data_IF_702254012092
#
_entry.id   IF_702254012092
#
_cell.length_a   1.000
_cell.length_b   1.000
_cell.length_c   1.000
_cell.angle_alpha   90.00
_cell.angle_beta   90.00
_cell.angle_gamma   90.00
#
_symmetry.space_group_name_H-M   'P 1'
#
loop_
_entity.id
_entity.type
_entity.pdbx_description
1 polymer ?
#
# COMPACT_ATOMS: atom_id res chain seq x y z
N UNK A 1 -25.69 23.87 4.37
CA UNK A 1 -25.43 22.55 3.72
C UNK A 1 -24.06 22.05 3.83
N UNK A 2 -23.43 21.09 4.85
CA UNK A 2 -22.48 20.48 4.39
C UNK A 2 -22.25 19.94 2.60
N UNK A 3 -21.17 20.46 2.16
CA UNK A 3 -20.50 19.38 1.09
C UNK A 3 -19.76 18.35 1.66
N UNK A 4 -21.09 17.22 1.06
CA UNK A 4 -20.18 16.17 1.35
C UNK A 4 -18.91 15.92 0.36
N UNK A 5 -17.59 15.24 1.61
CA UNK A 5 -16.34 15.72 0.84
C UNK A 5 -16.37 14.30 -0.33
N UNK A 6 -15.87 14.80 -1.55
CA UNK A 6 -15.96 14.00 -2.84
C UNK A 6 -14.91 12.82 -2.31
N UNK A 7 -14.56 12.02 -2.76
CA UNK A 7 -13.12 10.77 -2.76
C UNK A 7 -13.04 9.75 -3.84
N UNK A 8 -12.26 9.91 -4.27
CA UNK A 8 -11.96 8.73 -5.52
C UNK A 8 -10.68 8.32 -5.92
N UNK A 9 -10.79 7.19 -6.22
CA UNK A 9 -8.88 6.68 -6.78
C UNK A 9 -8.83 6.16 -7.92
N UNK A 10 -8.27 6.73 -8.59
CA UNK A 10 -7.60 6.85 -10.08
C UNK A 10 -6.74 6.12 -10.73
N UNK A 11 -6.71 5.30 -11.73
CA UNK A 11 -4.87 5.26 -11.88
C UNK A 11 -4.35 6.56 -12.36
N UNK A 12 -2.95 6.01 -11.18
CA UNK A 12 -1.90 7.41 -11.41
C UNK A 12 -1.00 7.43 -12.78
N UNK A 13 -0.83 9.00 -12.92
CA UNK A 13 -0.78 9.91 -14.04
C UNK A 13 0.72 10.56 -13.66
N UNK A 14 1.98 10.80 -14.47
CA UNK A 14 3.08 11.65 -14.41
C UNK A 14 2.48 12.94 -13.52
N UNK A 15 1.76 13.64 -14.11
CA UNK A 15 1.25 14.87 -13.45
C UNK A 15 1.07 15.07 -11.87
N UNK A 16 0.34 13.63 -11.41
CA UNK A 16 -0.11 13.87 -10.12
C UNK A 16 0.99 13.05 -9.31
N UNK A 17 2.18 13.44 -9.67
CA UNK A 17 3.65 13.59 -8.82
C UNK A 17 3.82 14.59 -8.80
N UNK A 18 3.08 15.97 -9.36
CA UNK A 18 3.97 16.86 -8.79
C UNK A 18 2.83 17.82 -8.04
N UNK A 19 1.68 17.35 -8.29
CA UNK A 19 0.55 17.76 -7.43
C UNK A 19 0.61 17.19 -6.18
N UNK A 20 0.98 16.10 -5.74
CA UNK A 20 0.98 15.39 -4.93
C UNK A 20 2.22 16.02 -3.73
N UNK A 21 3.33 16.57 -4.28
CA UNK A 21 4.88 17.12 -4.00
C UNK A 21 4.08 18.19 -3.57
N UNK A 22 3.63 19.00 -4.57
CA UNK A 22 3.31 20.35 -3.77
C UNK A 22 2.08 20.62 -2.77
N UNK A 23 1.15 19.56 -2.73
CA UNK A 23 0.15 19.63 -1.46
C UNK A 23 0.78 18.77 -0.04
N UNK A 24 1.75 18.06 -0.25
CA UNK A 24 2.96 17.52 1.20
C UNK A 24 2.96 18.53 2.06
N UNK A 25 2.90 18.21 3.07
CA UNK A 25 3.31 19.38 4.12
C UNK A 25 4.64 19.18 4.66
N UNK A 26 5.37 19.95 4.92
CA UNK A 26 6.78 19.73 5.04
C UNK A 26 7.64 18.63 5.82
N UNK A 27 7.16 18.19 6.62
CA UNK A 27 7.23 17.42 7.43
C UNK A 27 7.32 16.01 6.00
N UNK A 28 6.60 15.58 5.52
CA UNK A 28 6.20 14.91 4.52
C UNK A 28 7.39 14.68 3.50
N UNK A 29 7.28 16.09 3.11
CA UNK A 29 8.59 16.39 2.14
C UNK A 29 10.26 15.98 2.74
N UNK A 30 10.17 16.28 3.41
CA UNK A 30 11.52 16.20 4.40
C UNK A 30 11.60 14.77 4.97
N UNK A 31 11.20 14.02 5.11
CA UNK A 31 11.26 12.84 4.74
C UNK A 31 11.53 11.92 4.00
N UNK A 32 10.83 12.35 2.63
CA UNK A 32 11.34 11.93 1.30
C UNK A 32 13.15 12.46 1.08
N UNK A 33 13.11 13.48 1.15
CA UNK A 33 14.66 13.78 1.15
C UNK A 33 15.61 13.18 2.11
N UNK A 34 15.21 13.25 3.52
CA UNK A 34 15.88 12.85 4.21
C UNK A 34 16.62 11.18 3.84
N UNK A 35 15.44 10.38 3.74
CA UNK A 35 15.57 8.61 3.58
C UNK A 35 15.84 8.40 2.27
N UNK A 36 14.93 8.85 1.04
CA UNK A 36 15.29 8.43 -0.63
C UNK A 36 16.32 9.21 -1.32
N UNK A 37 16.65 10.25 -0.56
CA UNK A 37 17.83 11.37 -0.93
C UNK A 37 17.58 12.32 -2.32
N UNK A 38 16.05 12.08 -2.50
CA UNK A 38 15.77 12.96 -3.67
C UNK A 38 14.55 13.97 -3.09
N UNK A 39 14.19 14.76 -4.27
CA UNK A 39 12.82 15.47 -4.50
C UNK A 39 12.06 14.99 -4.36
N UNK A 40 10.79 15.36 -3.78
CA UNK A 40 9.38 14.43 -3.76
C UNK A 40 8.97 14.64 -4.84
N UNK A 41 8.79 14.99 -5.64
CA UNK A 41 8.24 15.10 -7.22
C UNK A 41 9.11 14.07 -8.06
N UNK A 42 9.78 13.52 -8.05
CA UNK A 42 11.26 13.09 -8.58
C UNK A 42 11.31 11.79 -7.76
N UNK A 43 10.53 11.64 -6.95
CA UNK A 43 10.93 9.91 -5.72
C UNK A 43 9.60 9.21 -5.97
N UNK A 44 8.79 10.30 -6.67
CA UNK A 44 6.76 9.94 -6.48
C UNK A 44 6.89 9.15 -8.10
N UNK A 45 7.67 9.93 -8.96
CA UNK A 45 7.97 9.54 -10.61
C UNK A 45 8.89 8.33 -10.72
N UNK A 46 9.63 8.24 -9.75
CA UNK A 46 10.46 6.56 -10.14
C UNK A 46 9.99 5.57 -9.71
N UNK A 47 8.75 5.81 -8.05
CA UNK A 47 8.23 5.22 -7.49
C UNK A 47 6.84 4.55 -8.71
N UNK A 48 6.12 5.48 -9.43
CA UNK A 48 5.52 5.07 -10.77
C UNK A 48 5.87 4.73 -11.51
N UNK A 49 7.03 4.55 -12.28
CA UNK A 49 7.97 4.05 -13.23
C UNK A 49 8.07 2.76 -12.92
N UNK A 50 8.22 2.04 -11.50
CA UNK A 50 8.56 1.12 -11.23
C UNK A 50 7.39 0.14 -11.07
N UNK A 51 5.94 1.00 -10.39
CA UNK A 51 4.81 -0.07 -10.13
C UNK A 51 4.28 0.17 -11.09
N UNK A 52 3.57 -1.37 -12.02
CA UNK A 52 3.06 -2.06 -12.58
C UNK A 52 1.57 -1.53 -12.16
N UNK A 53 1.38 -1.12 -11.01
CA UNK A 53 0.55 -1.11 -10.36
C UNK A 53 0.33 0.35 -8.95
N UNK A 54 -0.16 1.61 -9.59
CA UNK A 54 -0.33 2.31 -9.30
C UNK A 54 -1.62 3.71 -9.05
N UNK A 55 -1.76 3.98 -8.15
CA UNK A 55 -3.58 4.69 -7.85
C UNK A 55 -2.95 6.09 -7.34
N UNK A 56 -3.52 6.47 -7.79
CA UNK A 56 -3.90 8.15 -7.16
C UNK A 56 -5.35 8.48 -6.47
N UNK A 57 -5.37 9.09 -5.31
CA UNK A 57 -6.47 9.43 -4.22
C UNK A 57 -6.70 10.69 -4.84
N UNK A 58 -7.65 11.05 -5.03
CA UNK A 58 -8.44 12.56 -4.98
C UNK A 58 -9.61 12.55 -4.15
N UNK A 59 -9.42 13.84 -3.75
CA UNK A 59 -10.11 14.26 -2.50
C UNK A 59 -10.74 16.19 -3.19
N UNK A 60 -12.04 16.06 -3.49
CA UNK A 60 -12.86 16.91 -3.79
C UNK A 60 -12.02 17.54 -5.15
N UNK A 61 -11.64 16.60 -5.73
CA UNK A 61 -10.80 16.94 -7.11
C UNK A 61 -9.36 17.39 -6.78
N UNK A 62 -8.48 17.38 -5.97
CA UNK A 62 -7.26 17.46 -5.51
C UNK A 62 -6.40 16.06 -5.32
N UNK A 63 -5.26 16.00 -5.76
CA UNK A 63 -4.76 14.93 -5.32
C UNK A 63 -4.15 14.81 -4.00
N UNK A 64 -4.27 13.51 -2.97
CA UNK A 64 -4.37 13.61 -1.87
C UNK A 64 -2.98 12.57 -1.23
N UNK A 65 -3.23 11.47 -2.49
CA UNK A 65 -1.82 10.84 -2.04
C UNK A 65 -2.00 9.80 -3.25
N UNK A 66 -1.05 9.22 -3.41
CA UNK A 66 -0.94 8.00 -4.43
C UNK A 66 -0.01 6.91 -3.77
N UNK A 67 -0.45 5.70 -4.30
CA UNK A 67 0.06 4.29 -3.51
C UNK A 67 -0.15 3.03 -4.81
N UNK A 68 0.87 2.29 -4.35
CA UNK A 68 1.44 1.00 -5.27
C UNK A 68 2.19 0.36 -5.21
N UNK A 69 2.54 -0.79 -6.28
CA UNK A 69 3.51 -1.81 -6.13
C UNK A 69 4.58 -1.62 -6.79
N UNK A 70 5.29 -1.77 -6.68
CA UNK A 70 6.82 -2.01 -7.39
C UNK A 70 6.87 -3.69 -7.14
N UNK A 71 7.54 -4.26 -8.53
CA UNK A 71 8.13 -5.82 -8.34
C UNK A 71 9.53 -5.91 -8.05
N UNK A 72 10.15 -6.51 -6.96
CA UNK A 72 11.20 -7.15 -6.31
C UNK A 72 11.59 -8.23 -7.54
N UNK A 73 12.84 -9.05 -7.25
CA UNK A 73 13.11 -10.17 -8.42
C UNK A 73 13.29 -11.56 -7.66
N UNK A 74 12.36 -11.52 -6.50
CA UNK A 74 12.28 -12.79 -5.86
C UNK A 74 10.20 -13.33 -6.37
N UNK A 75 10.32 -12.07 -6.73
CA UNK A 75 7.91 -12.09 -6.93
C UNK A 75 7.47 -11.20 -6.22
N UNK A 76 8.36 -10.91 -4.86
CA UNK A 76 7.45 -9.81 -4.12
C UNK A 76 7.13 -8.25 -4.42
N UNK A 77 5.90 -8.19 -4.34
CA UNK A 77 5.70 -6.92 -4.06
C UNK A 77 6.06 -6.09 -3.01
N UNK A 78 6.58 -4.48 -3.17
CA UNK A 78 7.05 -3.66 -2.20
C UNK A 78 5.81 -2.93 -2.21
N UNK A 79 4.87 -2.81 -1.64
CA UNK A 79 3.89 -1.82 -1.66
C UNK A 79 3.89 -0.53 -0.83
N UNK A 80 3.79 0.74 -1.39
CA UNK A 80 4.61 1.66 -0.72
C UNK A 80 3.24 2.79 -1.12
N UNK A 81 2.85 3.71 -0.23
CA UNK A 81 1.73 4.77 0.32
C UNK A 81 2.43 6.16 0.52
N UNK A 82 2.12 7.51 -0.37
CA UNK A 82 2.51 8.40 -0.29
C UNK A 82 1.21 9.83 0.01
N UNK A 83 1.00 10.50 1.20
CA UNK A 83 -0.14 11.25 1.48
C UNK A 83 0.08 12.69 1.24
N UNK A 84 -0.62 13.68 1.46
CA UNK A 84 -0.75 15.05 1.56
C UNK A 84 -2.02 15.03 2.60
N UNK A 85 -1.82 16.68 3.29
CA UNK A 85 -3.05 16.55 4.62
C UNK A 85 -4.58 16.31 3.96
N UNK A 86 -4.76 16.77 2.65
CA UNK A 86 -6.33 16.29 2.03
C UNK A 86 -6.76 15.29 2.42
N UNK A 87 -6.00 14.09 2.55
CA UNK A 87 -6.76 12.90 2.76
C UNK A 87 -7.16 12.79 4.35
N UNK A 88 -6.58 13.46 5.50
CA UNK A 88 -7.62 13.29 6.36
C UNK A 88 -8.87 12.92 6.53
N UNK A 89 -9.52 13.94 5.70
CA UNK A 89 -11.01 14.41 5.53
C UNK A 89 -11.70 12.81 5.37
N UNK A 90 -10.83 11.98 4.81
CA UNK A 90 -11.19 10.61 3.80
C UNK A 90 -10.90 9.12 4.36
N UNK A 91 -9.59 9.81 5.05
CA UNK A 91 -8.42 8.13 5.91
C UNK A 91 -9.62 7.57 5.87
N UNK A 92 -10.71 7.54 7.00
CA UNK A 92 -11.36 6.35 7.36
C UNK A 92 -12.22 5.81 6.15
N UNK A 93 -12.68 6.49 5.40
CA UNK A 93 -13.02 5.65 3.85
C UNK A 93 -12.30 5.04 3.00
N UNK A 94 -10.72 5.78 2.83
CA UNK A 94 -10.16 5.27 2.02
C UNK A 94 -9.47 3.56 2.63
N UNK A 95 -9.65 3.73 4.18
CA UNK A 95 -8.73 2.47 4.85
C UNK A 95 -10.15 1.48 4.49
N UNK A 96 -11.17 1.95 4.93
CA UNK A 96 -12.30 0.60 4.71
C UNK A 96 -12.60 -0.05 3.21
N UNK A 97 -11.76 0.51 1.88
CA UNK A 97 -12.33 0.64 0.72
C UNK A 97 -10.61 0.08 0.13
N UNK A 98 -9.31 0.31 0.79
CA UNK A 98 -7.86 -0.39 0.49
C UNK A 98 -7.74 -1.74 0.41
N UNK A 99 -8.53 -2.61 1.02
CA UNK A 99 -8.64 -3.94 1.01
C UNK A 99 -8.55 -4.55 -0.19
N UNK A 100 -9.64 -3.27 -1.48
CA UNK A 100 -9.29 -4.27 -3.00
C UNK A 100 -8.45 -4.10 -3.99
N UNK A 101 -7.64 -3.25 -3.86
CA UNK A 101 -5.85 -2.79 -3.50
C UNK A 101 -4.81 -3.91 -3.37
N UNK A 102 -5.24 -3.98 -1.84
CA UNK A 102 -3.79 -4.99 -1.49
C UNK A 102 -4.31 -6.12 -2.36
N UNK A 103 -5.48 -6.60 -2.37
CA UNK A 103 -5.90 -8.06 -2.92
C UNK A 103 -5.81 -7.81 -4.54
N UNK A 104 -5.37 -6.85 -5.23
CA UNK A 104 -5.17 -6.57 -6.44
C UNK A 104 -3.15 -7.05 -6.74
N UNK A 105 -2.88 -6.34 -5.84
CA UNK A 105 -1.84 -6.58 -5.17
C UNK A 105 -1.32 -7.65 -5.17
N UNK A 106 -1.18 -8.18 -3.96
CA UNK A 106 -1.00 -9.75 -3.49
C UNK A 106 -1.55 -10.62 -5.02
N UNK A 107 -2.16 -10.73 -6.01
CA UNK A 107 -2.48 -11.75 -6.73
C UNK A 107 -1.90 -11.68 -7.73
N UNK A 108 -0.97 -10.53 -7.97
CA UNK A 108 0.14 -10.37 -8.88
C UNK A 108 1.48 -10.75 -8.38
N UNK A 109 1.52 -10.49 -6.79
CA UNK A 109 2.86 -10.88 -6.19
C UNK A 109 3.22 -11.71 -5.69
N UNK A 110 1.64 -12.24 -4.84
CA UNK A 110 2.07 -13.52 -3.67
C UNK A 110 2.33 -13.17 -2.57
N UNK A 111 3.13 -12.12 -1.99
CA UNK A 111 3.85 -11.48 -1.01
C UNK A 111 3.79 -10.09 -1.18
N UNK A 112 3.38 -9.46 -0.64
CA UNK A 112 3.57 -8.06 -0.47
C UNK A 112 4.37 -7.58 1.46
N UNK A 113 5.88 -6.39 0.71
CA UNK A 113 6.29 -5.97 1.87
C UNK A 113 5.99 -4.34 1.53
N UNK A 114 6.22 -3.94 3.06
CA UNK A 114 5.76 -2.34 3.01
C UNK A 114 6.29 -1.90 4.25
N UNK A 115 8.01 -0.79 4.12
CA UNK A 115 8.21 -0.04 5.31
C UNK A 115 7.15 0.83 5.89
N UNK A 116 7.53 1.07 7.42
CA UNK A 116 6.41 2.08 7.88
C UNK A 116 7.73 2.56 9.01
N UNK A 117 7.71 3.56 8.95
CA UNK A 117 8.40 4.23 10.20
C UNK A 117 7.94 3.79 11.68
N UNK A 118 8.90 3.75 11.99
CA UNK A 118 8.33 3.14 13.71
C UNK A 118 7.22 4.09 14.81
N UNK A 119 7.44 5.50 14.29
CA UNK A 119 6.40 6.03 14.90
C UNK A 119 5.17 6.90 14.39
N UNK A 120 4.86 6.31 13.36
CA UNK A 120 3.75 6.31 11.99
C UNK A 120 2.76 4.98 12.63
N UNK A 121 1.90 5.41 13.83
CA UNK A 121 1.33 4.40 14.43
C UNK A 121 0.03 4.54 13.53
N UNK A 122 -0.98 5.34 13.17
CA UNK A 122 -1.88 5.09 11.88
C UNK A 122 -1.47 4.10 11.28
N UNK A 123 -0.57 4.30 10.36
CA UNK A 123 -0.48 3.34 9.38
C UNK A 123 0.11 1.80 10.02
N UNK A 124 0.96 2.05 11.02
CA UNK A 124 1.48 0.49 11.50
C UNK A 124 0.37 -0.08 12.02
N UNK A 125 -0.68 0.68 12.78
CA UNK A 125 -1.99 0.13 13.12
C UNK A 125 -3.01 -0.57 11.56
N UNK A 126 -2.90 0.62 10.81
CA UNK A 126 -3.48 0.16 9.09
C UNK A 126 -3.23 -1.28 8.56
N UNK A 127 -1.96 -1.50 8.68
CA UNK A 127 -1.19 -2.71 8.39
C UNK A 127 -1.71 -3.92 9.11
N UNK A 128 -1.47 -3.55 10.44
CA UNK A 128 -1.82 -5.18 10.94
C UNK A 128 -3.30 -5.19 11.11
N UNK A 129 -4.49 -4.63 11.27
CA UNK A 129 -5.70 -4.51 10.43
C UNK A 129 -5.69 -5.24 9.50
N UNK A 130 -5.08 -5.03 8.38
CA UNK A 130 -5.09 -5.75 6.80
C UNK A 130 -4.33 -7.05 6.98
N UNK A 131 -4.02 -7.53 7.92
CA UNK A 131 -2.90 -8.57 7.83
C UNK A 131 -1.39 -8.83 7.54
N UNK A 132 -0.75 -7.63 7.67
CA UNK A 132 0.27 -7.84 7.55
C UNK A 132 0.84 -7.95 9.24
N UNK A 133 2.02 -8.57 9.07
CA UNK A 133 2.94 -8.66 10.30
C UNK A 133 4.38 -8.12 10.18
N UNK A 134 4.78 -7.59 11.39
CA UNK A 134 5.93 -7.10 11.76
C UNK A 134 7.20 -8.32 11.22
N UNK A 135 8.37 -8.08 10.27
CA UNK A 135 9.05 -9.44 10.10
C UNK A 135 10.46 -8.89 10.52
N UNK A 136 10.86 -7.65 10.59
CA UNK A 136 12.02 -7.50 10.90
C UNK A 136 11.94 -5.87 10.94
N UNK A 137 13.35 -4.65 11.10
CA UNK A 137 13.78 -3.42 11.07
C UNK A 137 14.78 -2.92 10.79
N UNK A 138 14.93 -2.13 9.84
CA UNK A 138 15.90 -1.24 9.47
C UNK A 138 15.65 0.14 9.28
N UNK A 139 16.51 0.22 10.13
CA UNK A 139 17.34 1.41 10.83
C UNK A 139 15.86 2.10 11.78
N UNK A 140 15.17 3.18 11.56
CA UNK A 140 13.75 3.55 11.86
C UNK A 140 12.60 3.06 11.25
N UNK A 141 12.36 1.87 10.40
CA UNK A 141 11.61 1.52 9.65
C UNK A 141 11.27 -0.05 10.03
N UNK A 142 9.72 -0.19 10.21
CA UNK A 142 9.64 -1.71 10.34
C UNK A 142 9.14 -2.38 8.78
N UNK A 143 10.09 -3.31 8.90
CA UNK A 143 9.30 -4.62 7.62
C UNK A 143 8.30 -5.17 7.91
N UNK A 144 7.19 -4.53 7.12
CA UNK A 144 5.76 -5.44 7.53
C UNK A 144 5.50 -6.10 6.18
N UNK A 145 4.97 -7.22 6.73
CA UNK A 145 4.66 -8.38 5.50
C UNK A 145 3.43 -8.97 5.61
N UNK A 146 2.77 -9.09 4.15
CA UNK A 146 1.52 -9.72 4.16
C UNK A 146 1.54 -10.44 2.90
N UNK A 147 1.85 -12.19 3.49
CA UNK A 147 1.48 -13.42 2.48
C UNK A 147 0.21 -13.75 1.69
N UNK A 148 0.22 -13.67 0.08
CA UNK A 148 -1.18 -14.46 0.00
C UNK A 148 -1.31 -15.95 0.82
N UNK A 149 -2.72 -16.21 1.39
CA UNK A 149 -3.13 -17.82 1.75
C UNK A 149 -2.23 -18.87 1.14
N UNK A 150 -1.18 -19.66 1.35
CA UNK A 150 -0.41 -20.91 0.61
C UNK A 150 -2.03 -21.48 0.15
N UNK A 151 -2.15 -22.48 -1.18
CA UNK A 151 -2.98 -23.14 -1.56
C UNK A 151 -2.59 -24.67 -1.03
N UNK A 152 -1.48 -24.84 -0.08
CA UNK A 152 -0.76 -25.87 0.65
C UNK A 152 -1.96 -27.02 1.61
N UNK A 153 -2.89 -26.04 2.11
CA UNK A 153 -3.74 -26.44 3.36
C UNK A 153 -4.99 -27.15 3.09
N UNK A 154 -5.37 -26.92 1.75
CA UNK A 154 -6.44 -27.93 1.07
C UNK A 154 -6.25 -29.16 1.00
N UNK A 155 -5.24 -29.49 0.47
CA UNK A 155 -4.85 -31.05 -0.36
C UNK A 155 -4.94 -32.26 0.69
N UNK A 156 -4.57 -31.78 2.13
CA UNK A 156 -4.94 -32.47 2.74
C UNK A 156 -6.07 -33.24 3.68
N UNK A 157 -7.50 -32.35 3.42
CA UNK A 157 -8.55 -33.13 4.33
C UNK A 157 -9.44 -33.51 2.66
N UNK A 158 -8.92 -33.79 1.59
CA UNK A 158 -9.38 -34.53 0.48
C UNK A 158 -8.86 -36.33 0.23
N UNK A 159 -7.75 -36.91 1.28
CA UNK A 159 -7.25 -37.64 1.14
C UNK A 159 -8.04 -38.45 2.13
N UNK A 160 -8.44 -38.09 3.11
CA UNK A 160 -8.67 -38.99 4.51
C UNK A 160 -10.27 -39.22 4.48
N UNK A 161 -10.91 -38.57 2.98
CA UNK A 161 -12.05 -39.20 2.46
C UNK A 161 -12.65 -40.33 1.67
N UNK A 162 -11.49 -40.79 1.18
CA UNK A 162 -11.65 -41.83 0.04
C UNK A 162 -11.13 -43.05 0.33
N UNK A 163 -10.98 -43.41 1.35
CA UNK A 163 -10.24 -44.77 2.28
C UNK A 163 -11.18 -45.30 3.27
N UNK A 164 -12.81 -45.19 3.05
CA UNK A 164 -13.91 -45.78 4.32
C UNK A 164 -15.10 -45.93 2.59
N UNK A 165 -14.81 -46.88 1.58
CA UNK A 165 -15.62 -48.05 1.19
C UNK A 165 -15.14 -49.10 0.45
N UNK A 166 -14.78 -50.06 1.30
CA UNK A 166 -14.84 -51.67 0.98
C UNK A 166 -14.38 -52.96 1.73
N UNK A 167 -15.74 -53.16 2.30
CA UNK A 167 -15.68 -54.13 2.78
C UNK A 167 -17.01 -54.77 2.86
#
# INVERSE_FOLDING_TARGET
MQKKTEAMVVEAESAHCRLLADAMDEAGREMIRRYWRMEPAEALGQALRSSPLCWTILVDGSVAGMFGCSGGEDGTGYAWLTTAPPIEKVRLRFIRRSRQYIDRMLQRHGALVCYAHVENRPLLAWLQRSGFRVEGKDGVFLKCVLRSPSPEKNSAKEVEASCVCRR
#
